data_IF_130276327645
#
_entry.id   IF_130276327645
#
_cell.length_a   1.000
_cell.length_b   1.000
_cell.length_c   1.000
_cell.angle_alpha   90.00
_cell.angle_beta   90.00
_cell.angle_gamma   90.00
#
_symmetry.space_group_name_H-M   'P 1'
#
loop_
_entity.id
_entity.type
_entity.pdbx_description
1 polymer ?
#
# COMPACT_ATOMS: atom_id res chain seq x y z
N UNK A 1 -5.95 32.59 9.15
CA UNK A 1 -4.69 33.07 7.78
C UNK A 1 -3.62 32.24 9.20
N UNK A 2 -3.69 31.86 10.30
CA UNK A 2 -2.63 31.01 11.65
C UNK A 2 -2.99 29.44 10.83
N UNK A 3 -4.89 29.22 10.32
CA UNK A 3 -4.89 27.58 10.05
C UNK A 3 -4.86 27.68 8.39
N UNK A 4 -4.00 28.33 8.03
CA UNK A 4 -3.31 28.24 6.58
C UNK A 4 -1.76 28.12 6.63
N UNK A 5 -1.29 28.77 6.80
CA UNK A 5 -0.04 28.67 7.80
C UNK A 5 0.17 27.10 8.72
N UNK A 6 -0.21 26.67 9.55
CA UNK A 6 -0.52 24.97 10.20
C UNK A 6 -0.62 24.65 9.36
N UNK A 7 -1.59 24.31 8.19
CA UNK A 7 -1.88 23.24 7.12
C UNK A 7 -0.45 22.88 6.38
N UNK A 8 0.06 24.04 6.28
CA UNK A 8 1.27 24.24 4.93
C UNK A 8 3.04 23.59 5.84
N UNK A 9 3.02 23.93 7.12
CA UNK A 9 3.61 23.38 7.91
C UNK A 9 3.63 21.82 7.95
N UNK A 10 2.71 21.59 8.65
CA UNK A 10 2.35 20.02 8.69
C UNK A 10 3.14 19.34 7.47
N UNK A 11 1.84 19.53 6.25
CA UNK A 11 2.79 19.21 5.10
C UNK A 11 3.69 19.10 4.37
N UNK A 12 4.72 20.11 4.94
CA UNK A 12 6.08 19.98 4.88
C UNK A 12 6.90 19.56 5.33
N UNK A 13 6.48 19.35 6.44
CA UNK A 13 6.68 18.29 7.50
C UNK A 13 6.77 16.62 7.08
N UNK A 14 5.00 16.21 6.70
CA UNK A 14 5.38 15.40 6.02
C UNK A 14 5.95 14.62 4.76
N UNK A 15 5.56 15.67 3.75
CA UNK A 15 6.48 15.81 2.46
C UNK A 15 8.01 15.16 2.95
N UNK A 16 9.09 16.41 3.79
CA UNK A 16 9.76 15.75 3.68
C UNK A 16 10.04 14.68 4.37
N UNK A 17 9.40 13.81 5.56
CA UNK A 17 9.47 12.74 6.48
C UNK A 17 9.45 11.29 4.97
N UNK A 18 8.06 11.45 4.04
CA UNK A 18 8.31 10.59 3.03
C UNK A 18 9.13 10.41 1.93
N UNK A 19 9.65 11.34 2.15
CA UNK A 19 11.58 11.59 0.90
C UNK A 19 12.48 10.64 1.87
N UNK A 20 12.46 10.99 3.26
CA UNK A 20 13.61 10.15 4.35
C UNK A 20 13.53 9.27 4.54
N UNK A 21 12.02 8.93 4.39
CA UNK A 21 12.33 7.22 4.88
C UNK A 21 12.14 6.28 3.87
N UNK A 22 11.60 7.24 2.79
CA UNK A 22 11.99 6.20 1.00
C UNK A 22 13.71 5.77 1.21
N UNK A 23 14.53 6.86 1.00
CA UNK A 23 16.12 7.25 0.55
C UNK A 23 16.32 6.46 2.16
N UNK A 24 16.40 6.76 3.64
CA UNK A 24 17.29 6.09 4.56
C UNK A 24 16.48 5.36 5.28
N UNK A 25 14.97 4.70 4.86
CA UNK A 25 14.31 3.91 6.09
C UNK A 25 14.06 4.17 6.93
N UNK A 26 13.13 3.77 8.33
CA UNK A 26 12.89 4.26 8.96
C UNK A 26 13.98 4.30 10.05
N UNK A 27 15.08 3.70 10.46
CA UNK A 27 15.49 3.94 11.44
C UNK A 27 16.66 4.84 11.01
N UNK A 28 17.22 5.19 10.38
CA UNK A 28 17.87 5.84 9.36
C UNK A 28 18.07 7.15 9.22
N UNK A 29 16.38 7.51 9.33
CA UNK A 29 15.80 9.28 9.46
C UNK A 29 15.13 9.79 11.00
N UNK A 30 16.33 10.06 11.12
CA UNK A 30 16.00 11.33 12.11
C UNK A 30 14.78 12.87 12.33
N UNK A 31 14.62 13.06 13.60
CA UNK A 31 13.36 14.39 13.07
C UNK A 31 14.22 15.54 12.82
N UNK A 32 15.31 15.49 13.36
CA UNK A 32 16.19 16.77 12.91
C UNK A 32 16.76 17.45 11.52
N UNK A 33 16.48 15.54 10.70
CA UNK A 33 17.12 15.82 9.31
C UNK A 33 15.54 15.64 8.86
N UNK A 34 14.40 15.71 9.09
CA UNK A 34 13.27 15.50 8.50
C UNK A 34 12.70 17.85 8.84
N UNK A 35 12.94 18.24 10.37
CA UNK A 35 13.05 19.41 10.20
C UNK A 35 14.12 20.20 9.22
N UNK A 36 15.14 19.88 9.04
CA UNK A 36 16.09 20.50 8.42
C UNK A 36 15.43 20.43 6.55
N UNK A 37 14.72 19.34 6.33
CA UNK A 37 14.60 19.21 4.94
C UNK A 37 13.28 19.61 5.03
N UNK A 38 12.42 20.01 6.11
CA UNK A 38 10.80 20.80 5.39
C UNK A 38 10.83 22.24 5.64
N UNK A 39 12.54 22.97 6.45
CA UNK A 39 12.68 23.86 6.29
C UNK A 39 12.13 24.70 7.52
N UNK A 40 11.77 23.65 8.82
CA UNK A 40 11.08 23.92 10.21
C UNK A 40 12.34 24.00 10.89
N UNK A 41 11.99 24.75 12.14
CA UNK A 41 12.77 24.44 13.37
C UNK A 41 12.28 22.83 13.96
N UNK A 42 13.47 22.67 14.55
CA UNK A 42 13.42 21.30 15.58
C UNK A 42 11.98 21.52 16.76
N UNK A 43 11.68 22.49 16.84
CA UNK A 43 10.82 22.71 18.04
C UNK A 43 9.15 23.00 17.53
N UNK A 44 9.34 23.11 16.21
CA UNK A 44 8.38 23.74 15.49
C UNK A 44 7.56 22.23 14.72
N UNK A 45 8.42 21.42 14.43
CA UNK A 45 8.33 19.89 14.51
C UNK A 45 7.59 19.26 15.75
N UNK A 46 8.56 19.17 16.42
CA UNK A 46 7.83 18.69 17.66
C UNK A 46 6.16 19.25 18.82
N UNK A 47 5.87 20.17 18.05
CA UNK A 47 4.82 21.18 18.24
C UNK A 47 3.72 20.20 17.11
N UNK A 48 4.23 19.84 16.13
CA UNK A 48 2.99 18.97 15.25
C UNK A 48 2.93 17.33 15.64
N UNK A 49 4.28 17.23 15.46
CA UNK A 49 4.82 16.03 15.72
C UNK A 49 5.58 15.05 16.98
N UNK A 50 5.14 14.49 18.05
CA UNK A 50 5.94 14.47 19.05
C UNK A 50 7.14 13.60 18.87
N UNK A 51 6.77 12.64 18.15
CA UNK A 51 7.54 11.44 17.59
C UNK A 51 7.70 11.04 16.44
N UNK A 52 8.95 10.32 15.97
CA UNK A 52 9.25 10.23 14.45
C UNK A 52 8.23 8.86 14.34
N UNK A 53 7.51 8.46 15.23
CA UNK A 53 6.38 7.12 14.80
C UNK A 53 5.09 8.10 14.73
N UNK A 54 4.96 9.27 15.05
CA UNK A 54 3.62 9.75 14.92
C UNK A 54 3.48 10.28 13.16
N UNK A 55 4.78 10.74 13.13
CA UNK A 55 5.01 11.19 11.49
C UNK A 55 5.13 9.94 11.10
N UNK A 56 5.82 9.17 10.84
CA UNK A 56 5.71 7.64 10.30
C UNK A 56 4.53 7.38 9.45
N UNK A 57 3.29 6.95 10.62
CA UNK A 57 2.16 6.47 10.87
C UNK A 57 1.38 7.33 9.99
N UNK A 58 1.19 8.74 9.98
CA UNK A 58 0.68 9.66 8.97
C UNK A 58 1.38 10.00 7.77
N UNK A 59 2.70 9.22 7.49
CA UNK A 59 2.96 9.08 6.23
C UNK A 59 2.29 7.51 5.94
N UNK A 60 2.00 7.38 5.93
CA UNK A 60 1.67 5.51 5.93
C UNK A 60 -0.14 6.02 5.74
N UNK A 61 -0.95 6.93 6.66
CA UNK A 61 -2.14 7.30 6.25
C UNK A 61 -2.17 7.71 4.96
N UNK A 62 -1.09 8.76 4.54
CA UNK A 62 -1.09 9.22 3.00
C UNK A 62 -1.10 7.96 2.24
N UNK A 63 -0.34 7.25 1.99
CA UNK A 63 -0.25 6.16 1.15
C UNK A 63 -1.54 5.37 1.16
N UNK A 64 -1.89 5.03 2.20
CA UNK A 64 -2.75 4.18 2.06
C UNK A 64 -4.56 4.73 1.75
N UNK A 65 -4.88 5.96 1.92
CA UNK A 65 -5.39 6.89 1.13
C UNK A 65 -5.04 6.60 -0.41
N UNK A 66 -4.38 6.95 -0.70
CA UNK A 66 -3.84 7.16 -2.49
C UNK A 66 -4.58 5.70 -2.33
N UNK A 67 -3.75 5.03 -2.25
CA UNK A 67 -4.17 3.53 -2.85
C UNK A 67 -5.75 3.48 -2.77
N UNK A 68 -5.91 3.33 -1.32
CA UNK A 68 -7.56 3.40 -1.42
C UNK A 68 -8.37 3.97 -2.22
N UNK A 69 -8.55 5.32 -3.09
CA UNK A 69 -8.82 6.30 -4.05
C UNK A 69 -8.70 5.85 -4.82
N UNK A 70 -7.78 5.16 -5.84
CA UNK A 70 -7.40 5.17 -7.01
C UNK A 70 -8.09 3.20 -7.13
N UNK A 71 -8.12 2.34 -5.67
CA UNK A 71 -8.69 0.90 -5.91
C UNK A 71 -10.00 1.23 -6.05
N UNK A 72 -10.75 2.22 -5.34
CA UNK A 72 -12.08 2.28 -5.14
C UNK A 72 -12.81 2.69 -6.65
N UNK A 73 -12.02 3.44 -7.58
CA UNK A 73 -12.63 3.79 -8.81
C UNK A 73 -12.73 2.58 -9.75
N UNK A 74 -12.15 1.07 -9.42
CA UNK A 74 -12.09 0.08 -10.09
C UNK A 74 -13.82 -1.01 -9.39
N UNK A 75 -13.82 -0.25 -8.49
CA UNK A 75 -14.99 -1.58 -7.99
C UNK A 75 -16.63 -0.77 -8.24
N UNK A 76 -16.57 -0.86 -9.89
CA UNK A 76 -17.89 -0.46 -10.19
C UNK A 76 -19.02 -1.58 -9.83
N UNK A 77 -20.24 -1.32 -9.42
CA UNK A 77 -21.29 -1.65 -9.40
C UNK A 77 -21.59 -2.71 -10.62
N UNK A 78 -21.92 -1.96 -11.62
CA UNK A 78 -21.81 -2.63 -13.31
C UNK A 78 -20.69 -3.82 -13.58
N UNK A 79 -19.52 -4.11 -12.85
CA UNK A 79 -18.66 -4.84 -13.60
C UNK A 79 -19.21 -6.35 -12.71
N UNK A 80 -18.86 -7.57 -13.05
CA UNK A 80 -19.06 -8.45 -12.76
C UNK A 80 -17.79 -8.99 -11.30
N UNK A 81 -18.16 -9.65 -10.22
CA UNK A 81 -17.24 -9.67 -9.15
C UNK A 81 -15.92 -10.38 -9.66
N UNK A 82 -15.72 -11.25 -10.79
CA UNK A 82 -14.64 -12.11 -11.25
C UNK A 82 -13.27 -10.66 -12.24
N UNK A 83 -14.59 -9.82 -12.99
CA UNK A 83 -13.84 -8.57 -13.49
C UNK A 83 -13.34 -7.67 -12.58
N UNK A 84 -13.93 -7.32 -11.73
CA UNK A 84 -13.69 -6.84 -10.72
C UNK A 84 -12.48 -6.72 -9.57
N UNK A 85 -12.40 -7.87 -8.98
CA UNK A 85 -10.97 -8.81 -8.86
C UNK A 85 -9.71 -8.55 -9.32
N UNK A 86 -10.03 -8.99 -11.03
CA UNK A 86 -8.63 -9.30 -11.61
C UNK A 86 -8.34 -7.69 -11.71
N UNK A 87 -9.13 -6.46 -11.92
CA UNK A 87 -8.64 -5.32 -12.39
C UNK A 87 -8.01 -4.69 -11.20
N UNK A 88 -8.75 -5.24 -9.72
CA UNK A 88 -7.79 -4.96 -8.77
C UNK A 88 -6.67 -5.12 -8.42
N UNK A 89 -6.83 -6.35 -8.55
CA UNK A 89 -5.43 -7.38 -8.56
C UNK A 89 -4.40 -6.37 -9.61
N UNK A 90 -4.60 -6.02 -11.01
CA UNK A 90 -3.99 -5.65 -11.78
C UNK A 90 -3.21 -4.16 -11.23
N UNK A 91 -4.59 -2.72 -10.64
CA UNK A 91 -3.85 -1.93 -10.36
C UNK A 91 -3.29 -1.95 -9.36
N UNK A 92 -3.44 -2.94 -8.15
CA UNK A 92 -2.36 -3.03 -7.11
C UNK A 92 -1.14 -3.15 -7.64
N UNK A 93 -1.03 -4.27 -8.66
CA UNK A 93 0.23 -4.15 -8.85
C UNK A 93 1.03 -3.21 -9.40
N UNK A 94 0.37 -2.22 -10.30
CA UNK A 94 0.55 -0.97 -10.95
C UNK A 94 0.72 0.28 -10.00
N UNK A 95 0.22 0.30 -8.73
CA UNK A 95 0.43 0.95 -7.98
C UNK A 95 1.49 0.73 -7.12
N UNK A 96 1.50 -0.70 -6.39
CA UNK A 96 3.08 -0.93 -5.70
C UNK A 96 4.23 -0.66 -6.75
N UNK A 97 4.37 -0.93 -8.18
CA UNK A 97 5.31 -0.61 -8.61
C UNK A 97 5.41 1.06 -8.94
N UNK A 98 4.45 1.37 -8.84
CA UNK A 98 4.83 3.13 -8.63
C UNK A 98 5.39 3.40 -7.06
N UNK A 99 5.24 2.44 -6.07
CA UNK A 99 5.64 3.25 -5.15
C UNK A 99 5.97 1.88 -4.57
N UNK A 100 7.44 1.53 -5.08
CA UNK A 100 7.97 0.91 -4.73
C UNK A 100 9.28 1.43 -3.37
N UNK A 101 9.18 2.52 -3.07
CA UNK A 101 9.85 2.85 -1.60
C UNK A 101 9.23 2.80 -0.22
N UNK A 102 7.52 2.97 -0.42
CA UNK A 102 7.08 2.65 0.33
C UNK A 102 6.52 1.28 0.74
N UNK A 103 6.42 0.63 -0.40
CA UNK A 103 6.62 -1.17 -0.51
C UNK A 103 7.95 -1.44 0.47
N UNK A 104 8.68 -1.44 0.10
CA UNK A 104 10.58 -1.63 1.05
C UNK A 104 9.89 -1.10 2.69
N UNK A 105 9.73 0.15 2.60
CA UNK A 105 9.40 0.56 4.14
C UNK A 105 8.44 -0.04 5.09
N UNK A 106 7.58 -0.49 4.11
CA UNK A 106 6.72 -1.44 5.02
C UNK A 106 7.18 -2.41 4.81
N UNK A 107 7.92 -3.12 4.64
CA UNK A 107 8.90 -4.53 4.64
C UNK A 107 9.82 -4.29 6.31
N UNK A 108 10.86 -3.42 5.93
CA UNK A 108 11.34 -3.24 7.07
C UNK A 108 10.76 -2.86 8.11
N UNK A 109 9.87 -2.26 8.25
CA UNK A 109 8.90 -2.26 9.19
C UNK A 109 8.14 -2.79 10.05
N UNK A 110 7.97 -4.08 8.90
CA UNK A 110 7.16 -5.37 9.30
C UNK A 110 7.64 -6.41 9.96
N UNK A 111 9.17 -6.33 9.19
CA UNK A 111 10.37 -7.22 9.88
C UNK A 111 11.17 -6.59 11.41
N UNK A 112 10.96 -5.46 11.50
CA UNK A 112 11.64 -5.19 12.99
C UNK A 112 11.03 -3.57 13.89
N UNK A 113 9.89 -3.46 13.28
CA UNK A 113 8.81 -3.05 14.39
C UNK A 113 6.96 -3.11 14.21
N UNK A 114 6.85 -4.19 14.63
CA UNK A 114 5.51 -4.86 14.24
C UNK A 114 4.72 -4.16 15.40
N UNK A 115 4.89 -3.28 16.19
CA UNK A 115 4.63 -2.50 17.19
C UNK A 115 4.03 -1.28 16.28
N UNK A 116 4.52 -0.72 15.27
CA UNK A 116 4.07 0.20 14.48
C UNK A 116 3.07 -0.22 13.80
N UNK A 117 2.72 -1.31 13.59
CA UNK A 117 2.19 -2.03 12.11
C UNK A 117 0.60 -2.06 13.36
N UNK A 118 1.02 -2.53 14.41
CA UNK A 118 -0.30 -2.49 15.35
C UNK A 118 -0.89 -1.46 15.83
N UNK A 119 -0.10 -0.33 16.21
CA UNK A 119 -0.72 0.98 16.58
C UNK A 119 -1.55 1.62 15.18
N UNK A 120 -0.91 1.52 13.79
CA UNK A 120 -2.09 2.23 13.01
C UNK A 120 -2.87 0.86 12.14
N UNK A 121 -2.87 -0.54 12.84
CA UNK A 121 -4.33 -0.98 12.40
C UNK A 121 -5.41 -0.81 13.79
N UNK A 122 -5.14 -0.23 14.56
CA UNK A 122 -6.22 0.24 15.50
C UNK A 122 -6.57 1.87 14.53
N UNK A 123 -5.76 2.60 13.70
CA UNK A 123 -6.48 3.84 13.50
C UNK A 123 -7.22 3.52 11.83
N UNK A 124 -6.46 2.50 10.90
CA UNK A 124 -7.43 2.25 9.65
C UNK A 124 -8.15 0.71 9.60
N UNK A 125 -7.97 -0.04 10.49
CA UNK A 125 -9.31 -1.17 10.14
C UNK A 125 -10.63 -0.71 10.27
N UNK A 126 -10.56 0.53 10.97
CA UNK A 126 -12.14 0.96 11.21
C UNK A 126 -12.53 1.20 9.32
N UNK A 127 -11.47 2.05 8.76
CA UNK A 127 -11.46 2.71 7.14
C UNK A 127 -11.51 1.57 5.84
N UNK A 128 -10.49 0.50 6.30
CA UNK A 128 -10.18 -0.91 5.78
C UNK A 128 -11.53 -1.65 5.30
N UNK A 129 -11.50 -2.52 6.80
CA UNK A 129 -13.22 -2.97 6.69
C UNK A 129 -14.45 -2.33 6.11
N UNK A 130 -14.68 -1.14 6.70
CA UNK A 130 -16.07 -0.29 6.25
C UNK A 130 -15.66 0.06 4.41
N UNK A 131 -15.07 0.23 3.76
CA UNK A 131 -14.32 -0.08 2.11
C UNK A 131 -15.01 -1.49 2.06
N UNK A 132 -14.67 -2.52 2.28
CA UNK A 132 -15.05 -3.67 2.12
C UNK A 132 -16.28 -4.33 2.00
N UNK A 133 -16.64 -3.68 3.37
CA UNK A 133 -17.96 -4.41 3.94
C UNK A 133 -19.21 -4.09 2.52
N UNK A 134 -19.21 -3.27 1.91
CA UNK A 134 -19.98 -2.69 0.86
C UNK A 134 -20.01 -4.05 0.01
N UNK A 135 -18.68 -4.61 -0.55
CA UNK A 135 -18.49 -5.34 -1.49
C UNK A 135 -18.76 -7.03 -1.02
N UNK A 136 -18.80 -7.36 0.52
CA UNK A 136 -19.31 -8.14 0.84
C UNK A 136 -20.37 -9.31 0.60
N UNK A 137 -21.30 -8.25 0.11
CA UNK A 137 -23.08 -9.09 -0.11
C UNK A 137 -22.72 -9.30 -1.89
N UNK A 138 -21.80 -8.72 -2.88
CA UNK A 138 -21.81 -8.73 -4.31
C UNK A 138 -20.66 -10.07 -3.77
N UNK A 139 -19.42 -10.09 -3.53
CA UNK A 139 -18.92 -11.26 -3.24
C UNK A 139 -19.93 -12.94 -2.57
N UNK A 140 -20.43 -12.31 -1.97
CA UNK A 140 -21.03 -13.52 -1.54
C UNK A 140 -22.16 -13.93 -2.44
N UNK A 141 -23.31 -13.15 -2.75
CA UNK A 141 -23.96 -13.64 -4.28
C UNK A 141 -23.13 -14.48 -5.38
N UNK A 142 -21.91 -13.52 -5.55
CA UNK A 142 -20.78 -14.33 -6.71
C UNK A 142 -20.27 -15.92 -6.27
N UNK A 143 -20.44 -16.36 -4.92
CA UNK A 143 -19.74 -17.44 -4.17
C UNK A 143 -21.58 -18.35 -4.69
N UNK A 144 -22.49 -17.66 -3.83
CA UNK A 144 -23.80 -18.38 -3.78
C UNK A 144 -24.48 -19.32 -4.89
N UNK A 145 -24.03 -18.15 -6.43
CA UNK A 145 -24.50 -18.45 -7.00
C UNK A 145 -23.08 -19.49 -7.74
N UNK A 146 -22.32 -19.77 -7.75
CA UNK A 146 -21.33 -20.80 -7.95
C UNK A 146 -20.11 -19.98 -9.01
N UNK A 147 -20.25 -18.66 -9.57
CA UNK A 147 -19.42 -17.81 -10.66
C UNK A 147 -17.91 -17.44 -9.84
N UNK A 148 -17.62 -17.68 -8.45
CA UNK A 148 -16.47 -18.34 -8.53
C UNK A 148 -16.35 -18.83 -7.24
N UNK A 149 -15.25 -19.51 -6.98
CA UNK A 149 -14.68 -20.51 -5.57
C UNK A 149 -15.57 -19.83 -4.47
N UNK A 150 -16.10 -20.85 -3.06
CA UNK A 150 -16.27 -20.29 -1.87
C UNK A 150 -14.72 -19.78 -1.54
N UNK A 151 -14.99 -18.42 -0.75
CA UNK A 151 -14.11 -17.30 -0.30
C UNK A 151 -14.64 -16.42 0.67
N UNK A 152 -14.08 -15.95 1.59
CA UNK A 152 -14.94 -14.82 2.30
C UNK A 152 -13.88 -13.70 1.89
N UNK A 153 -14.27 -12.41 2.02
CA UNK A 153 -13.44 -10.91 1.84
C UNK A 153 -12.02 -11.32 2.22
N UNK A 154 -11.87 -11.51 3.54
CA UNK A 154 -10.72 -11.56 4.30
C UNK A 154 -9.80 -12.50 3.27
N UNK A 155 -10.02 -13.84 3.17
CA UNK A 155 -9.52 -14.43 2.26
C UNK A 155 -8.75 -13.83 0.80
N UNK A 156 -9.77 -13.26 0.46
CA UNK A 156 -9.75 -12.63 -0.90
C UNK A 156 -9.09 -11.76 -1.28
N UNK A 157 -8.73 -10.50 -0.11
CA UNK A 157 -7.56 -9.86 -0.09
C UNK A 157 -6.02 -10.25 0.06
N UNK A 158 -6.26 -11.38 1.26
CA UNK A 158 -5.25 -11.74 2.01
C UNK A 158 -4.30 -12.16 0.58
N UNK A 159 -4.87 -12.82 -0.34
CA UNK A 159 -4.55 -13.59 -1.75
C UNK A 159 -4.09 -12.53 -2.95
N UNK A 160 -5.03 -11.49 -3.13
CA UNK A 160 -4.59 -10.16 -3.52
C UNK A 160 -3.06 -9.74 -3.28
N UNK A 161 -3.68 -9.11 -1.98
CA UNK A 161 -2.04 -8.70 -1.57
C UNK A 161 -0.81 -9.50 -1.76
N UNK A 162 -0.60 -10.73 -1.17
CA UNK A 162 0.40 -11.73 -1.02
C UNK A 162 0.54 -12.11 -2.43
N UNK A 163 0.10 -12.22 -3.67
CA UNK A 163 0.32 -12.43 -5.08
C UNK A 163 0.93 -11.17 -5.60
N UNK A 164 0.47 -9.99 -5.20
CA UNK A 164 1.00 -8.63 -6.01
C UNK A 164 2.24 -8.60 -5.05
N UNK A 165 2.59 -8.62 -3.98
CA UNK A 165 3.65 -8.37 -2.94
C UNK A 165 4.47 -8.81 -2.84
N UNK A 166 4.96 -10.08 -3.64
CA UNK A 166 6.15 -11.02 -4.03
C UNK A 166 6.86 -10.78 -4.78
N UNK A 167 6.37 -10.10 -5.63
CA UNK A 167 7.29 -9.53 -6.66
C UNK A 167 8.93 -8.00 -5.98
N UNK A 168 7.41 -7.21 -5.36
CA UNK A 168 8.22 -6.35 -4.95
C UNK A 168 9.28 -6.62 -3.63
N UNK A 169 8.71 -7.42 -2.58
CA UNK A 169 9.52 -8.51 -1.88
C UNK A 169 10.39 -8.76 -2.24
N UNK A 170 11.15 -9.41 -3.50
CA UNK A 170 12.14 -9.70 -4.03
C UNK A 170 12.79 -9.02 -4.96
N UNK A 171 12.54 -7.52 -5.22
CA UNK A 171 13.47 -6.95 -5.56
C UNK A 171 14.59 -6.52 -5.50
N UNK A 172 15.38 -6.54 -4.33
CA UNK A 172 16.97 -6.64 -4.24
C UNK A 172 17.31 -8.00 -4.80
N UNK A 173 16.74 -9.09 -5.09
CA UNK A 173 16.95 -10.31 -6.01
C UNK A 173 17.32 -10.06 -7.37
N UNK A 174 15.91 -9.56 -7.83
CA UNK A 174 15.76 -8.63 -8.82
C UNK A 174 16.59 -8.20 -9.46
N UNK A 175 17.27 -7.18 -8.83
CA UNK A 175 18.01 -6.39 -8.94
C UNK A 175 19.82 -7.26 -9.10
N UNK A 176 19.69 -7.77 -8.13
CA UNK A 176 21.23 -8.49 -8.21
C UNK A 176 21.41 -9.54 -8.98
N UNK A 177 20.05 -9.99 -10.09
CA UNK A 177 20.26 -10.82 -10.99
C UNK A 177 20.55 -10.03 -12.50
N UNK A 178 19.66 -9.13 -12.36
CA UNK A 178 19.44 -8.24 -13.67
C UNK A 178 20.31 -7.33 -13.93
N UNK A 179 20.86 -6.62 -12.69
CA UNK A 179 21.86 -5.66 -12.89
C UNK A 179 20.96 -4.50 -12.38
N UNK A 180 21.40 -2.93 -13.23
CA UNK A 180 20.60 -1.74 -12.82
C UNK A 180 19.93 -2.10 -14.21
N UNK A 181 19.67 -3.05 -15.14
CA UNK A 181 19.12 -2.78 -16.34
C UNK A 181 17.68 -2.16 -16.29
N UNK A 182 17.29 -1.52 -16.05
CA UNK A 182 15.63 -0.87 -16.40
C UNK A 182 14.55 -1.38 -17.29
N UNK A 183 15.02 -2.13 -18.25
CA UNK A 183 14.57 -2.69 -19.53
C UNK A 183 14.55 -3.81 -19.40
N UNK A 184 15.28 -4.47 -18.36
CA UNK A 184 15.12 -6.41 -17.98
C UNK A 184 14.53 -6.29 -16.92
N UNK A 185 14.00 -5.11 -15.73
CA UNK A 185 13.24 -5.28 -14.08
C UNK A 185 12.32 -4.72 -15.16
N UNK A 186 11.81 -3.91 -16.10
CA UNK A 186 10.41 -3.36 -16.31
C UNK A 186 9.50 -4.48 -17.25
N UNK A 187 10.29 -5.41 -17.56
CA UNK A 187 10.17 -6.72 -18.68
C UNK A 187 9.93 -8.01 -17.59
N UNK A 188 10.30 -7.53 -16.40
CA UNK A 188 10.19 -8.55 -15.48
C UNK A 188 8.65 -8.77 -14.88
N UNK A 189 8.77 -7.38 -14.39
CA UNK A 189 7.49 -6.76 -13.73
C UNK A 189 6.48 -6.75 -14.68
N UNK A 190 6.03 -6.45 -15.79
CA UNK A 190 5.23 -6.74 -16.63
C UNK A 190 4.97 -8.26 -16.47
N UNK A 191 5.40 -9.02 -16.68
CA UNK A 191 5.50 -10.85 -16.60
C UNK A 191 4.84 -11.20 -15.22
N UNK A 192 5.57 -9.91 -13.76
CA UNK A 192 4.93 -10.92 -12.96
C UNK A 192 3.34 -10.18 -12.19
N UNK A 193 2.98 -9.19 -13.21
CA UNK A 193 1.60 -8.42 -13.14
C UNK A 193 1.17 -9.66 -14.13
N UNK A 194 0.98 -10.03 -15.62
CA UNK A 194 0.06 -11.05 -16.20
C UNK A 194 0.03 -12.35 -14.78
N UNK A 195 1.22 -12.62 -14.83
CA UNK A 195 1.01 -13.48 -13.95
C UNK A 195 0.28 -13.47 -12.60
N UNK A 196 0.38 -12.47 -12.16
CA UNK A 196 -0.53 -12.08 -10.60
C UNK A 196 -2.21 -12.39 -11.32
N UNK A 197 -2.42 -11.71 -12.19
CA UNK A 197 -3.94 -11.62 -13.03
C UNK A 197 -4.03 -13.40 -13.12
N UNK A 198 -3.46 -14.07 -13.89
CA UNK A 198 -3.36 -15.14 -14.08
C UNK A 198 -4.09 -16.27 -12.63
N UNK A 199 -2.97 -16.29 -11.72
CA UNK A 199 -3.18 -16.66 -10.41
C UNK A 199 -4.51 -16.68 -9.99
N UNK A 200 -4.72 -15.41 -9.57
CA UNK A 200 -6.14 -14.34 -9.01
C UNK A 200 -7.23 -15.42 -9.97
N UNK A 201 -7.39 -15.32 -11.17
CA UNK A 201 -7.99 -15.93 -12.41
C UNK A 201 -8.64 -17.53 -11.86
N UNK A 202 -7.32 -18.03 -11.66
CA UNK A 202 -7.16 -19.64 -11.17
C UNK A 202 -7.68 -19.74 -9.74
N UNK A 203 -7.20 -18.90 -8.99
CA UNK A 203 -8.11 -19.14 -7.62
C UNK A 203 -9.12 -18.59 -7.39
N UNK A 204 -9.91 -17.81 -8.33
CA UNK A 204 -11.20 -18.07 -8.50
C UNK A 204 -11.94 -18.69 -9.11
N UNK A 205 -11.90 -19.68 -9.92
CA UNK A 205 -11.92 -20.70 -10.55
C UNK A 205 -13.14 -21.92 -9.65
N UNK A 206 -14.15 -21.57 -9.91
CA UNK A 206 -15.31 -22.93 -9.31
C UNK A 206 -14.19 -24.32 -9.03
N UNK A 207 -14.48 -25.05 -8.22
CA UNK A 207 -13.56 -26.30 -8.33
C UNK A 207 -15.29 -27.11 -8.75
N UNK A 208 -14.50 -27.94 -9.80
CA UNK A 208 -15.80 -28.89 -10.30
C UNK A 208 -15.67 -30.01 -9.18
#
# INVERSE_FOLDING_TARGET
MKEKVNKNTEAAILEAAEGLFKTNGFKGTTTTMIAGQAGVTHAMLHYYFRTKEQIFVKVLDGYFLKMHDELRLLMSPDKGMVETVLDVTASLFDFMQTHQGEIRLLLEIAANRADLLEKYKDVTGTTISGAFARHNDRLKEAVDRGIIAPVTMEELLSEIVLTDYSAFALMPMVSFVYGDDAVKIDAFLLRQREKAVQRMRDFLRPRQ
#
